data_IF_503583382242
#
_entry.id   IF_503583382242
#
_cell.length_a   1.000
_cell.length_b   1.000
_cell.length_c   1.000
_cell.angle_alpha   90.00
_cell.angle_beta   90.00
_cell.angle_gamma   90.00
#
_symmetry.space_group_name_H-M   'P 1'
#
loop_
_entity.id
_entity.type
_entity.pdbx_description
1 polymer ?
#
# COMPACT_ATOMS: atom_id res chain seq x y z
N UNK A 1 -10.89 -18.67 -16.67
CA UNK A 1 -12.40 -18.43 -15.42
C UNK A 1 -11.09 -17.87 -14.55
N UNK A 2 -11.89 -17.48 -13.31
CA UNK A 2 -11.45 -16.20 -12.53
C UNK A 2 -11.81 -16.81 -11.12
N UNK A 3 -10.91 -16.95 -10.30
CA UNK A 3 -10.78 -16.99 -8.78
C UNK A 3 -10.27 -16.24 -8.10
N UNK A 4 -11.65 -15.82 -7.14
CA UNK A 4 -11.63 -14.86 -6.06
C UNK A 4 -11.58 -15.22 -4.71
N UNK A 5 -10.45 -14.55 -3.90
CA UNK A 5 -10.43 -15.37 -2.81
C UNK A 5 -10.69 -13.80 -1.66
N UNK A 6 -11.80 -13.57 -1.06
CA UNK A 6 -12.43 -12.60 0.18
C UNK A 6 -11.68 -12.68 1.17
N UNK A 7 -11.16 -11.66 2.02
CA UNK A 7 -10.52 -12.05 3.09
C UNK A 7 -11.41 -10.90 3.99
N UNK A 8 -11.86 -11.56 5.13
CA UNK A 8 -12.13 -10.37 6.07
C UNK A 8 -11.41 -10.95 7.86
N UNK A 9 -11.14 -10.16 8.78
CA UNK A 9 -11.30 -10.09 9.92
C UNK A 9 -12.54 -10.83 10.96
N UNK A 10 -13.64 -10.61 10.28
CA UNK A 10 -15.05 -11.04 11.16
C UNK A 10 -15.60 -11.74 10.31
N UNK A 11 -15.62 -13.11 11.17
CA UNK A 11 -16.12 -14.45 10.86
C UNK A 11 -17.75 -14.42 10.39
N UNK A 12 -18.94 -13.24 11.12
CA UNK A 12 -20.06 -12.88 10.26
C UNK A 12 -19.89 -11.96 9.25
N UNK A 13 -19.11 -11.29 8.28
CA UNK A 13 -19.06 -10.93 7.25
C UNK A 13 -18.77 -11.87 6.48
N UNK A 14 -17.77 -12.79 6.63
CA UNK A 14 -17.30 -13.83 5.63
C UNK A 14 -18.73 -14.89 5.52
N UNK A 15 -19.35 -15.57 6.75
CA UNK A 15 -20.43 -16.24 6.84
C UNK A 15 -21.26 -15.56 5.51
N UNK A 16 -21.33 -14.20 6.05
CA UNK A 16 -22.63 -13.53 4.93
C UNK A 16 -21.91 -13.74 3.60
N UNK A 17 -21.19 -12.91 3.36
CA UNK A 17 -20.56 -13.68 1.65
C UNK A 17 -20.59 -15.12 0.87
N UNK A 18 -19.99 -15.61 2.09
CA UNK A 18 -20.32 -17.03 1.59
C UNK A 18 -22.22 -17.46 0.92
N UNK A 19 -22.58 -17.36 2.05
CA UNK A 19 -24.17 -17.55 1.94
C UNK A 19 -24.79 -16.57 0.71
N UNK A 20 -24.17 -15.39 0.31
CA UNK A 20 -24.69 -14.55 -1.20
C UNK A 20 -23.90 -15.12 -1.96
N UNK A 21 -22.58 -15.85 -2.01
CA UNK A 21 -22.21 -16.05 -2.97
C UNK A 21 -22.26 -17.65 -3.70
N UNK A 22 -22.96 -18.51 -3.01
CA UNK A 22 -24.28 -20.01 -2.88
C UNK A 22 -25.68 -19.58 -3.48
N UNK A 23 -26.18 -18.55 -2.63
CA UNK A 23 -27.04 -18.03 -3.47
C UNK A 23 -27.35 -18.12 -4.85
N UNK A 24 -26.36 -16.98 -5.22
CA UNK A 24 -26.15 -16.48 -6.33
C UNK A 24 -25.26 -16.86 -7.52
N UNK A 25 -24.59 -18.61 -6.73
CA UNK A 25 -23.92 -19.41 -7.89
C UNK A 25 -22.74 -18.65 -8.37
N UNK A 26 -21.93 -17.77 -7.71
CA UNK A 26 -20.68 -17.44 -8.02
C UNK A 26 -19.59 -18.45 -8.00
N UNK A 27 -19.51 -19.26 -9.05
CA UNK A 27 -18.12 -20.14 -8.60
C UNK A 27 -16.86 -19.36 -9.10
N UNK A 28 -15.89 -19.85 -8.32
CA UNK A 28 -14.40 -19.46 -8.15
C UNK A 28 -14.62 -18.24 -7.13
N UNK A 29 -15.84 -18.11 -6.54
CA UNK A 29 -15.81 -16.88 -5.65
C UNK A 29 -15.44 -17.67 -3.63
N UNK A 30 -14.40 -17.49 -3.10
CA UNK A 30 -14.04 -17.94 -1.93
C UNK A 30 -14.10 -17.06 -0.80
N UNK A 31 -14.57 -17.08 0.09
CA UNK A 31 -14.28 -15.92 1.31
C UNK A 31 -13.77 -16.58 2.26
N UNK A 32 -12.65 -16.29 3.20
CA UNK A 32 -11.89 -16.37 4.13
C UNK A 32 -12.07 -15.62 5.55
N UNK A 33 -12.18 -16.44 6.83
CA UNK A 33 -11.75 -15.07 7.92
C UNK A 33 -10.06 -15.71 8.04
N UNK A 34 -9.57 -14.48 8.18
CA UNK A 34 -8.35 -13.71 8.60
C UNK A 34 -7.58 -12.60 8.54
N UNK A 35 -6.63 -12.23 9.02
CA UNK A 35 -6.01 -11.19 8.77
C UNK A 35 -4.52 -10.88 7.74
N UNK A 36 -4.95 -10.00 6.79
CA UNK A 36 -3.92 -10.25 5.52
C UNK A 36 -2.85 -9.79 5.59
N UNK A 37 -2.50 -9.54 7.00
CA UNK A 37 -0.68 -9.55 7.15
C UNK A 37 -0.39 -10.38 7.38
N UNK A 38 -0.93 -11.93 7.39
CA UNK A 38 -0.91 -13.65 7.88
C UNK A 38 -1.28 -14.23 6.60
N UNK A 39 -1.90 -13.35 5.85
CA UNK A 39 -2.22 -14.38 4.93
C UNK A 39 -0.92 -14.82 3.69
N UNK A 40 -1.43 -15.73 3.51
CA UNK A 40 -0.56 -16.47 2.62
C UNK A 40 -1.05 -17.23 1.02
N UNK A 41 -0.97 -16.59 0.28
CA UNK A 41 -1.26 -16.92 -1.27
C UNK A 41 -1.09 -18.59 -1.66
N UNK A 42 -0.37 -19.37 -0.28
CA UNK A 42 0.40 -20.90 -0.62
C UNK A 42 1.16 -20.74 -2.17
N UNK A 43 0.76 -21.87 -3.10
CA UNK A 43 1.48 -21.66 -4.41
C UNK A 43 0.63 -21.78 -5.53
N UNK A 44 -0.12 -20.59 -4.95
CA UNK A 44 -0.81 -20.06 -5.65
C UNK A 44 -0.72 -18.12 -6.17
N UNK A 45 -0.35 -17.85 -7.73
CA UNK A 45 0.10 -16.66 -7.79
C UNK A 45 -0.95 -15.78 -7.67
N UNK A 46 -1.02 -14.78 -6.74
CA UNK A 46 -2.16 -13.19 -6.90
C UNK A 46 -1.81 -12.61 -8.45
N UNK A 47 -2.74 -12.56 -9.25
CA UNK A 47 -2.44 -11.75 -10.36
C UNK A 47 -3.02 -10.09 -9.65
N UNK A 48 -4.27 -10.22 -9.25
CA UNK A 48 -4.32 -9.04 -8.80
C UNK A 48 -5.21 -9.07 -7.13
N UNK A 49 -4.89 -7.63 -6.67
CA UNK A 49 -5.16 -7.50 -5.29
C UNK A 49 -5.68 -5.92 -5.39
N UNK A 50 -6.80 -6.36 -4.55
CA UNK A 50 -7.87 -4.95 -4.47
C UNK A 50 -7.79 -5.30 -2.80
N UNK A 51 -7.95 -3.80 -2.74
CA UNK A 51 -8.26 -3.44 -0.96
C UNK A 51 -9.18 -1.89 -0.87
N UNK A 52 -10.48 -2.10 -0.31
CA UNK A 52 -11.38 -1.16 -0.73
C UNK A 52 -11.47 -1.10 0.75
N UNK A 53 -11.53 0.28 1.65
CA UNK A 53 -11.60 0.93 2.69
C UNK A 53 -10.69 0.20 3.71
N UNK A 54 -9.27 0.09 3.56
CA UNK A 54 -8.37 -0.83 4.20
C UNK A 54 -8.27 0.79 5.26
N UNK A 55 -8.82 0.64 6.19
CA UNK A 55 -8.02 2.18 7.05
C UNK A 55 -6.81 2.06 7.79
N UNK A 56 -6.37 2.68 7.40
CA UNK A 56 -4.80 3.10 7.81
C UNK A 56 -3.87 2.25 8.28
N UNK A 57 -3.33 1.19 9.20
CA UNK A 57 -2.16 0.22 8.71
C UNK A 57 -2.83 -1.13 7.87
N UNK A 58 -3.94 -1.26 7.71
CA UNK A 58 -4.68 -2.21 7.05
C UNK A 58 -4.65 -1.74 5.68
N UNK A 59 -4.58 -0.47 4.80
CA UNK A 59 -3.78 -0.44 3.57
C UNK A 59 -2.37 -0.54 3.43
N UNK A 60 -1.75 -0.66 4.53
CA UNK A 60 -0.04 -1.09 4.24
C UNK A 60 0.19 -2.53 4.61
N UNK A 61 -0.62 -3.51 5.38
CA UNK A 61 -0.42 -4.57 5.36
C UNK A 61 -1.23 -5.43 3.71
N UNK A 62 -2.19 -5.02 3.50
CA UNK A 62 -2.34 -5.44 2.07
C UNK A 62 -1.61 -4.89 0.87
N UNK A 63 -1.44 -3.78 0.86
CA UNK A 63 0.16 -3.67 -0.28
C UNK A 63 1.14 -4.49 0.54
N UNK A 64 1.93 -5.06 1.35
CA UNK A 64 3.30 -5.61 1.69
C UNK A 64 2.47 -6.70 1.21
N UNK A 65 0.85 -7.72 2.00
CA UNK A 65 0.85 -8.87 1.50
C UNK A 65 0.84 -9.37 -0.05
N UNK A 66 0.47 -8.04 -1.00
CA UNK A 66 0.28 -8.05 -2.26
C UNK A 66 1.62 -8.72 -2.99
N UNK A 67 2.99 -7.18 -2.49
CA UNK A 67 4.01 -7.21 -2.79
C UNK A 67 4.83 -8.96 -2.52
N UNK A 68 4.37 -9.35 -1.33
CA UNK A 68 4.77 -10.55 -1.17
C UNK A 68 4.72 -11.86 -1.57
N UNK A 69 3.47 -11.92 -2.26
CA UNK A 69 2.87 -12.79 -2.94
C UNK A 69 2.98 -12.49 -4.92
N UNK A 70 3.95 -11.78 -4.94
CA UNK A 70 4.63 -11.09 -6.21
C UNK A 70 3.34 -10.66 -7.38
N UNK A 71 2.58 -9.88 -6.78
CA UNK A 71 1.51 -9.65 -7.32
C UNK A 71 1.22 -8.98 -8.67
N UNK A 72 0.75 -8.97 -9.71
CA UNK A 72 1.32 -8.39 -11.07
C UNK A 72 0.44 -6.82 -11.17
N UNK A 73 -0.65 -6.99 -9.99
CA UNK A 73 -1.57 -5.81 -10.43
C UNK A 73 -1.72 -5.23 -8.54
N UNK A 74 -1.74 -4.23 -8.21
CA UNK A 74 -2.06 -4.31 -6.92
C UNK A 74 -2.87 -2.08 -6.77
N UNK A 75 -4.49 -2.71 -6.26
CA UNK A 75 -5.50 -1.27 -6.51
C UNK A 75 -5.93 -1.19 -4.37
N UNK A 76 -4.90 -0.04 -4.47
CA UNK A 76 -6.03 0.24 -2.92
C UNK A 76 -6.35 0.88 -3.13
N UNK A 77 -7.64 1.69 -2.66
CA UNK A 77 -7.89 2.70 -1.83
C UNK A 77 -8.44 2.74 -0.28
N UNK A 78 -7.09 3.94 0.15
CA UNK A 78 -6.56 4.43 1.21
C UNK A 78 -7.97 5.30 1.82
N UNK A 79 -8.36 4.95 3.04
CA UNK A 79 -9.34 6.20 3.73
C UNK A 79 -8.52 6.64 4.68
N UNK A 80 -8.85 6.09 5.87
CA UNK A 80 -8.43 6.74 6.74
C UNK A 80 -6.52 6.90 7.34
N UNK A 81 -6.25 8.08 7.84
CA UNK A 81 -4.61 7.59 8.18
C UNK A 81 -4.18 7.95 9.15
N UNK A 82 -3.90 7.13 10.59
CA UNK A 82 -3.37 8.10 12.09
C UNK A 82 -2.07 7.66 12.13
N UNK A 83 -1.05 6.62 11.65
CA UNK A 83 -0.03 6.66 12.36
C UNK A 83 0.74 7.34 11.81
N UNK A 84 0.77 8.27 10.50
CA UNK A 84 1.74 9.41 10.09
C UNK A 84 1.04 10.61 10.97
N UNK A 85 -0.07 10.82 11.27
CA UNK A 85 -0.80 12.18 11.87
C UNK A 85 -0.11 12.37 13.15
N UNK A 86 0.31 11.25 14.16
CA UNK A 86 1.21 11.20 15.37
C UNK A 86 2.69 11.73 14.72
N UNK A 87 3.11 11.19 13.74
CA UNK A 87 4.85 11.53 13.43
C UNK A 87 5.06 12.94 12.75
N UNK A 88 3.86 13.55 12.21
CA UNK A 88 3.80 14.74 11.21
C UNK A 88 4.07 15.81 12.25
N UNK A 89 5.61 16.40 11.94
CA UNK A 89 6.06 17.57 12.91
C UNK A 89 5.97 18.80 12.42
N UNK A 90 5.68 19.92 12.94
CA UNK A 90 4.82 21.40 12.44
C UNK A 90 6.17 21.72 11.93
N UNK A 91 7.16 21.56 11.83
CA UNK A 91 8.33 22.12 11.32
C UNK A 91 8.30 23.56 10.05
N UNK A 92 9.17 23.52 9.21
CA UNK A 92 8.90 24.60 8.43
C UNK A 92 7.37 24.93 7.77
N UNK A 93 6.50 23.92 8.24
CA UNK A 93 5.51 23.59 7.33
C UNK A 93 4.00 23.99 9.18
N UNK A 94 4.96 24.83 9.93
CA UNK A 94 3.79 25.42 11.04
C UNK A 94 1.99 26.08 10.76
N UNK A 95 2.48 26.79 9.94
CA UNK A 95 1.29 27.48 8.66
C UNK A 95 0.04 26.57 8.28
N UNK A 96 0.87 25.38 7.60
CA UNK A 96 0.09 24.45 7.23
C UNK A 96 -0.47 23.89 8.32
N UNK A 97 0.01 22.90 9.24
CA UNK A 97 0.16 22.24 9.92
C UNK A 97 -0.95 22.27 11.22
N UNK A 98 -0.74 23.74 11.10
CA UNK A 98 -1.72 24.50 12.71
C UNK A 98 -3.11 23.83 12.99
N UNK A 99 -3.97 23.76 12.17
CA UNK A 99 -5.26 23.52 12.04
C UNK A 99 -5.21 21.99 11.72
N UNK A 100 -5.97 20.75 13.20
CA UNK A 100 -6.15 20.05 12.69
C UNK A 100 -6.59 19.11 11.59
N UNK A 101 -7.51 19.60 10.72
CA UNK A 101 -8.32 19.07 9.36
C UNK A 101 -6.91 19.29 8.47
N UNK A 102 -6.19 20.40 8.31
CA UNK A 102 -4.99 20.01 7.12
C UNK A 102 -4.17 19.60 7.96
N UNK A 103 -3.71 19.23 8.90
CA UNK A 103 -2.55 18.21 9.60
C UNK A 103 -3.25 17.14 9.51
N UNK A 104 -4.26 16.49 8.89
CA UNK A 104 -4.68 15.16 8.86
C UNK A 104 -4.84 15.11 7.39
N UNK A 105 -5.01 15.97 6.44
CA UNK A 105 -4.99 15.52 5.37
C UNK A 105 -3.97 15.80 4.63
N UNK A 106 -3.06 16.50 5.20
CA UNK A 106 -1.45 16.46 4.34
C UNK A 106 -0.69 15.06 5.21
N UNK A 107 -1.77 14.38 6.46
CA UNK A 107 -0.62 13.50 6.64
C UNK A 107 -1.51 12.14 5.96
N UNK A 108 -2.69 12.32 5.14
CA UNK A 108 -3.13 11.32 4.55
C UNK A 108 -2.94 11.76 2.89
N UNK A 109 -1.96 12.64 2.63
CA UNK A 109 -1.57 13.12 1.27
C UNK A 109 0.17 12.30 1.48
N UNK A 110 0.42 12.72 2.56
CA UNK A 110 1.71 12.36 3.10
C UNK A 110 1.73 10.42 2.93
N UNK A 111 0.95 9.72 3.59
CA UNK A 111 0.67 8.48 3.38
C UNK A 111 0.53 8.05 1.90
N UNK A 112 -0.16 8.37 1.25
CA UNK A 112 -0.30 8.17 -0.13
C UNK A 112 0.85 7.95 -0.84
N UNK A 113 1.67 9.22 -1.06
CA UNK A 113 2.88 9.80 -1.64
C UNK A 113 3.83 8.66 -0.84
N UNK A 114 3.65 8.42 -0.08
CA UNK A 114 5.05 7.24 0.65
C UNK A 114 4.85 6.00 0.30
N UNK A 115 3.77 5.98 0.16
CA UNK A 115 2.93 3.97 -0.63
C UNK A 115 3.55 3.93 -1.71
N UNK A 116 3.14 5.12 -2.63
CA UNK A 116 3.37 5.27 -4.02
C UNK A 116 5.07 5.05 -4.64
N UNK A 117 5.41 5.62 -3.45
CA UNK A 117 7.16 6.01 -3.98
C UNK A 117 8.11 3.95 -3.18
N UNK A 118 7.48 3.81 -2.23
CA UNK A 118 7.53 2.21 -1.58
C UNK A 118 7.61 1.24 -2.88
N UNK A 119 5.99 1.17 -3.50
CA UNK A 119 5.47 0.48 -4.57
C UNK A 119 6.40 0.57 -6.20
N UNK A 120 6.69 2.34 -6.19
CA UNK A 120 7.15 2.38 -7.37
C UNK A 120 9.24 1.97 -7.15
N UNK A 121 9.58 1.66 -5.48
CA UNK A 121 11.10 1.24 -5.39
C UNK A 121 11.00 -0.41 -5.69
N UNK A 122 9.87 -0.71 -5.55
CA UNK A 122 9.72 -1.99 -5.31
C UNK A 122 9.50 -2.70 -6.54
N UNK A 123 9.54 -1.92 -7.86
CA UNK A 123 9.53 -2.21 -9.17
C UNK A 123 7.71 -1.91 -9.73
N UNK A 124 7.45 -1.47 -9.42
CA UNK A 124 5.77 -1.39 -9.94
C UNK A 124 5.45 0.22 -10.99
N UNK A 125 5.39 0.42 -11.50
CA UNK A 125 4.39 1.62 -12.45
C UNK A 125 3.24 2.22 -11.27
N UNK A 126 3.42 3.06 -10.57
CA UNK A 126 2.19 3.48 -10.06
C UNK A 126 1.67 4.94 -10.44
N UNK A 127 0.65 4.73 -10.12
CA UNK A 127 -0.27 5.96 -10.55
C UNK A 127 -1.22 5.96 -9.12
N UNK A 128 -1.31 8.01 -8.67
CA UNK A 128 -2.66 7.82 -7.67
C UNK A 128 -4.00 8.96 -8.77
N UNK A 129 -4.94 8.37 -8.62
CA UNK A 129 -5.49 8.62 -9.23
C UNK A 129 -7.21 8.88 -8.66
N UNK A 130 -8.33 10.00 -8.86
CA UNK A 130 -9.20 9.67 -8.55
C UNK A 130 -10.15 8.63 -9.20
N UNK A 131 -10.83 7.94 -7.94
CA UNK A 131 -12.10 6.98 -8.63
C UNK A 131 -13.37 7.14 -8.30
N UNK A 132 -13.63 8.04 -7.45
CA UNK A 132 -15.07 8.83 -7.64
C UNK A 132 -14.53 9.70 -6.84
N UNK A 133 -16.25 10.63 -7.66
CA UNK A 133 -16.17 12.35 -7.29
C UNK A 133 -16.64 12.69 -5.59
N UNK A 134 -16.31 13.64 -5.63
CA UNK A 134 -15.29 14.15 -4.24
C UNK A 134 -17.27 14.41 -3.50
N UNK A 135 -18.01 14.54 -4.42
CA UNK A 135 -19.48 14.82 -3.47
C UNK A 135 -19.98 13.65 -3.23
N UNK A 136 -19.69 12.53 -3.30
CA UNK A 136 -19.88 11.14 -2.41
C UNK A 136 -19.19 10.63 -1.26
N UNK A 137 -17.48 11.21 -1.53
CA UNK A 137 -16.51 11.05 -0.48
C UNK A 137 -15.48 11.76 -0.36
N UNK A 138 -15.03 13.08 0.77
CA UNK A 138 -13.68 13.35 0.60
C UNK A 138 -12.43 12.06 0.63
N UNK A 139 -12.93 10.73 0.03
CA UNK A 139 -11.73 9.79 0.73
C UNK A 139 -11.73 9.05 -1.25
N UNK A 140 -11.56 9.84 -2.21
CA UNK A 140 -11.41 9.59 -3.63
C UNK A 140 -10.27 9.06 -4.27
N UNK A 141 -9.18 8.81 -3.35
CA UNK A 141 -8.01 8.33 -4.13
C UNK A 141 -7.94 6.44 -4.27
N UNK A 142 -7.41 6.31 -5.37
CA UNK A 142 -7.01 4.89 -5.77
C UNK A 142 -5.66 5.16 -6.01
N UNK A 143 -4.46 3.84 -5.25
CA UNK A 143 -3.47 3.81 -5.69
C UNK A 143 -3.44 2.26 -6.51
N UNK A 144 -2.69 2.79 -8.25
CA UNK A 144 -2.89 2.02 -8.68
C UNK A 144 -1.50 1.37 -9.04
N UNK A 145 -1.36 0.14 -8.86
CA UNK A 145 0.48 -0.16 -9.32
C UNK A 145 0.30 -1.44 -9.76
N UNK A 146 1.10 -1.37 -11.04
CA UNK A 146 1.01 -2.61 -12.02
C UNK A 146 2.67 -3.20 -12.03
N UNK A 147 2.69 -4.19 -12.05
CA UNK A 147 4.15 -4.96 -12.00
C UNK A 147 4.91 -4.38 -13.17
N UNK A 148 6.46 -3.97 -13.42
CA UNK A 148 7.09 -3.20 -14.85
C UNK A 148 7.69 -4.99 -14.55
N UNK A 149 7.61 -4.79 -16.37
CA UNK A 149 8.05 -6.39 -17.02
C UNK A 149 10.00 -6.25 -16.59
N UNK A 150 10.14 -4.80 -16.72
CA UNK A 150 11.86 -4.72 -16.62
C UNK A 150 11.86 -3.72 -15.18
N UNK A 151 12.89 -4.28 -14.78
CA UNK A 151 14.03 -3.29 -13.79
C UNK A 151 14.29 -2.15 -13.94
N UNK A 152 13.85 -0.73 -13.11
CA UNK A 152 14.50 0.66 -13.59
C UNK A 152 16.04 0.55 -13.63
N UNK A 153 16.34 1.19 -14.27
CA UNK A 153 17.26 2.04 -14.16
C UNK A 153 17.99 2.34 -13.04
N UNK A 154 19.47 2.28 -12.53
CA UNK A 154 19.80 2.66 -11.68
C UNK A 154 19.63 3.84 -11.03
N UNK A 155 19.85 5.01 -11.97
CA UNK A 155 19.30 5.73 -11.87
C UNK A 155 18.43 6.53 -11.61
N UNK A 156 17.21 6.26 -11.97
CA UNK A 156 15.78 6.07 -11.63
C UNK A 156 15.06 5.82 -10.50
N UNK A 157 15.74 4.33 -10.25
CA UNK A 157 15.45 4.00 -8.82
C UNK A 157 16.31 4.59 -7.69
N UNK A 158 17.67 5.32 -7.85
CA UNK A 158 18.48 6.32 -6.59
C UNK A 158 17.05 7.67 -6.88
N UNK A 159 16.88 8.02 -7.34
CA UNK A 159 15.73 9.54 -7.76
C UNK A 159 14.34 9.09 -7.00
N UNK A 160 13.87 7.69 -7.19
CA UNK A 160 12.97 7.65 -5.93
C UNK A 160 13.04 7.54 -4.80
N UNK A 161 14.32 6.66 -4.45
CA UNK A 161 14.89 6.50 -3.03
C UNK A 161 15.15 7.54 -2.28
N UNK A 162 15.62 9.10 -3.09
CA UNK A 162 15.69 10.48 -3.07
C UNK A 162 14.91 11.02 -2.84
N UNK A 163 13.63 10.41 -3.66
CA UNK A 163 12.61 11.47 -3.24
C UNK A 163 11.52 10.84 -1.81
N UNK A 164 11.99 9.58 -1.75
CA UNK A 164 10.94 8.92 -0.60
C UNK A 164 11.96 9.46 1.28
N UNK A 165 12.98 9.03 0.63
CA UNK A 165 13.74 10.20 1.85
C UNK A 165 13.44 11.30 2.22
N UNK A 166 13.56 12.23 1.37
CA UNK A 166 13.49 13.52 1.38
C UNK A 166 12.12 14.50 1.77
N UNK A 167 10.94 12.99 1.54
CA UNK A 167 9.93 13.39 2.02
C UNK A 167 9.45 13.35 3.57
N UNK A 168 10.12 11.71 3.92
CA UNK A 168 10.15 11.34 5.38
C UNK A 168 11.19 12.23 6.13
N UNK A 169 12.14 12.94 5.19
CA UNK A 169 12.88 13.80 6.57
C UNK A 169 11.97 15.30 6.66
N UNK A 170 11.72 15.75 5.50
CA UNK A 170 10.68 17.39 5.55
C UNK A 170 8.97 17.23 6.20
N UNK A 171 8.61 15.99 6.51
CA UNK A 171 7.79 15.97 7.64
C UNK A 171 8.30 15.16 8.96
N UNK A 172 9.73 15.05 8.97
CA UNK A 172 9.75 13.99 10.54
C UNK A 172 9.24 12.76 10.56
N UNK A 173 9.57 12.05 9.51
CA UNK A 173 9.10 10.70 9.14
C UNK A 173 9.76 9.64 9.78
N UNK A 174 10.02 9.16 11.31
CA UNK A 174 10.80 8.47 10.67
C UNK A 174 10.83 6.76 10.22
N UNK A 175 9.71 6.38 10.52
CA UNK A 175 9.52 4.97 9.67
C UNK A 175 7.74 4.63 9.75
N UNK A 176 6.94 4.36 8.95
CA UNK A 176 6.04 3.79 8.98
C UNK A 176 5.62 1.84 8.20
N UNK A 177 4.44 1.27 8.67
CA UNK A 177 3.79 0.40 8.79
C UNK A 177 4.54 -0.21 7.44
N UNK A 178 4.27 -0.17 6.50
CA UNK A 178 4.65 -0.62 5.49
C UNK A 178 5.91 -0.74 5.20
N UNK A 179 6.76 0.14 5.96
CA UNK A 179 8.52 -0.08 5.76
C UNK A 179 8.67 -0.89 6.31
N UNK A 180 7.92 -1.23 7.94
CA UNK A 180 8.33 -1.99 8.68
C UNK A 180 7.65 -3.49 7.92
N UNK A 181 6.73 -3.83 7.41
CA UNK A 181 6.56 -4.64 6.77
C UNK A 181 6.86 -5.60 5.48
N UNK A 182 8.02 -4.58 5.08
CA UNK A 182 8.64 -5.06 4.16
C UNK A 182 10.13 -5.56 4.73
N UNK A 183 10.25 -5.02 5.67
CA UNK A 183 11.49 -5.81 6.57
C UNK A 183 12.49 -4.68 6.49
N UNK A 184 13.83 -5.41 7.01
CA UNK A 184 15.17 -4.64 6.80
C UNK A 184 15.56 -4.50 5.89
N UNK A 185 15.41 -5.05 5.14
CA UNK A 185 16.39 -5.37 3.85
C UNK A 185 15.81 -4.40 2.93
N UNK A 186 14.64 -4.13 2.89
CA UNK A 186 14.37 -2.56 2.01
C UNK A 186 14.40 -1.46 2.98
N UNK A 187 14.68 -1.48 3.94
CA UNK A 187 15.08 -0.61 4.68
C UNK A 187 16.42 -0.06 4.39
N UNK A 188 17.30 -1.08 4.37
CA UNK A 188 18.84 -0.88 4.13
C UNK A 188 19.25 -0.72 2.59
N UNK A 189 18.31 -0.91 1.37
CA UNK A 189 18.43 -0.50 0.42
C UNK A 189 17.59 1.16 -0.01
N UNK A 190 16.83 1.35 0.81
CA UNK A 190 16.33 2.91 0.64
C UNK A 190 17.38 3.85 1.83
N UNK A 191 18.26 3.23 2.71
CA UNK A 191 18.97 3.97 3.88
C UNK A 191 20.54 3.82 2.58
N UNK A 192 20.90 3.21 1.89
CA UNK A 192 22.04 2.67 1.40
C UNK A 192 22.28 3.57 -0.31
N UNK A 193 23.15 5.00 -0.02
CA UNK A 193 23.10 5.53 -1.15
C UNK A 193 24.67 5.23 -1.84
N UNK A 194 24.38 4.22 -2.90
CA UNK A 194 25.51 3.67 -3.27
C UNK A 194 25.66 2.12 -3.75
N UNK A 195 25.24 0.98 -3.00
CA UNK A 195 25.43 -0.49 -3.52
C UNK A 195 24.15 -0.97 -3.74
N UNK A 196 24.21 -1.43 -5.10
CA UNK A 196 23.08 -2.37 -5.24
C UNK A 196 23.94 -3.69 -5.13
N UNK A 197 23.00 -4.78 -4.35
CA UNK A 197 23.35 -6.08 -4.57
C UNK A 197 23.32 -6.81 -5.81
N UNK A 198 24.12 -6.71 -6.27
CA UNK A 198 24.64 -8.04 -7.39
C UNK A 198 24.65 -9.42 -6.55
N UNK A 199 23.08 -9.69 -6.82
CA UNK A 199 23.48 -10.99 -5.59
C UNK A 199 22.35 -11.54 -5.64
N UNK A 200 21.54 -11.87 -6.28
CA UNK A 200 20.56 -13.31 -6.97
C UNK A 200 20.85 -13.56 -8.38
N UNK A 201 22.20 -13.97 -8.64
CA UNK A 201 22.22 -15.48 -9.25
C UNK A 201 22.62 -16.32 -8.42
N UNK A 202 22.10 -17.48 -9.14
CA UNK A 202 22.30 -18.82 -8.22
C UNK A 202 20.61 -19.72 -8.31
#
# INVERSE_FOLDING_TARGET
RVNITGLDLKQSVVSHCQQISADLHCDGLTFNTGDISRFQSGSQKCDLSISLHACDTATDAAIAAAMSADTDVIMAVPCCQHELFQQISSGPQAGLLKHGILKERTASLVTDALRALVLEISGYRTQVIEFIETEHTPKNLLIRAVKRQSRLPVREWRELVKQFRSLKEQYGINTFYLEQALGEQFQKQCQTSGHIMTGIDG
#
